data_IF_081850254421
#
_entry.id   IF_081850254421
#
_cell.length_a   1.000
_cell.length_b   1.000
_cell.length_c   1.000
_cell.angle_alpha   90.00
_cell.angle_beta   90.00
_cell.angle_gamma   90.00
#
_symmetry.space_group_name_H-M   'P 1'
#
loop_
_entity.id
_entity.type
_entity.pdbx_description
1 polymer ?
#
# COMPACT_ATOMS: atom_id res chain seq x y z
N UNK A 1 -6.76 -6.23 33.54
CA UNK A 1 -7.17 -6.81 32.28
C UNK A 1 -6.55 -8.66 32.99
N UNK A 2 -6.97 -9.44 33.12
CA UNK A 2 -6.16 -10.91 33.13
C UNK A 2 -6.83 -11.92 31.96
N UNK A 3 -7.26 -11.62 30.55
CA UNK A 3 -7.44 -12.37 30.14
C UNK A 3 -5.84 -12.61 28.62
N UNK A 4 -5.98 -13.30 27.87
CA UNK A 4 -5.29 -13.98 26.86
C UNK A 4 -5.09 -12.53 25.89
N UNK A 5 -3.67 -11.89 25.77
CA UNK A 5 -3.57 -11.03 24.46
C UNK A 5 -2.36 -12.00 23.21
N UNK A 6 -2.69 -13.31 23.11
CA UNK A 6 -1.80 -13.74 21.76
C UNK A 6 -1.69 -12.89 20.76
N UNK A 7 -0.60 -12.87 20.60
CA UNK A 7 -0.08 -11.94 19.24
C UNK A 7 -0.28 -12.99 18.07
N UNK A 8 -0.55 -12.77 16.97
CA UNK A 8 -0.39 -12.97 15.70
C UNK A 8 0.37 -12.38 15.02
N UNK A 9 0.77 -13.19 13.74
CA UNK A 9 1.87 -12.29 12.94
C UNK A 9 1.59 -13.22 11.42
N UNK A 10 1.88 -13.02 10.39
CA UNK A 10 1.69 -13.02 8.80
C UNK A 10 3.40 -12.91 8.90
N UNK A 11 3.68 -14.36 7.95
CA UNK A 11 5.31 -14.69 7.22
C UNK A 11 5.18 -15.43 6.19
N UNK A 12 6.14 -16.18 5.61
CA UNK A 12 6.25 -16.70 4.32
C UNK A 12 5.41 -17.35 3.97
N UNK A 13 5.11 -18.38 5.15
CA UNK A 13 4.22 -19.63 5.58
C UNK A 13 3.03 -18.88 5.30
N UNK A 14 2.91 -18.16 5.74
CA UNK A 14 1.36 -17.50 6.31
C UNK A 14 0.89 -16.15 5.73
N UNK A 15 1.11 -16.00 4.65
CA UNK A 15 1.42 -14.73 4.05
C UNK A 15 -0.23 -13.90 4.43
N UNK A 16 0.06 -12.58 3.89
CA UNK A 16 -0.69 -11.49 4.18
C UNK A 16 -0.53 -10.25 3.33
N UNK A 17 -0.50 -9.76 2.10
CA UNK A 17 -0.72 -9.04 1.14
C UNK A 17 -1.00 -7.79 1.82
N UNK A 18 -2.72 -7.59 1.72
CA UNK A 18 -2.99 -6.64 1.92
C UNK A 18 -2.89 -6.01 3.34
N UNK A 19 -2.81 -7.07 4.46
CA UNK A 19 -1.69 -6.08 5.93
C UNK A 19 -0.39 -5.64 5.51
N UNK A 20 0.17 -6.32 4.97
CA UNK A 20 1.82 -5.70 4.81
C UNK A 20 1.56 -4.79 3.78
N UNK A 21 1.01 -4.59 2.22
CA UNK A 21 0.72 -3.52 1.56
C UNK A 21 -0.20 -2.45 2.40
N UNK A 22 -1.27 -2.07 3.06
CA UNK A 22 -1.68 -1.34 4.15
C UNK A 22 -0.74 -1.18 5.17
N UNK A 23 0.53 -1.50 5.88
CA UNK A 23 1.25 -0.93 6.66
C UNK A 23 2.36 -0.57 5.47
N UNK A 24 2.91 -0.94 4.51
CA UNK A 24 3.78 -0.57 4.09
C UNK A 24 3.35 0.98 3.43
N UNK A 25 2.53 0.80 2.79
CA UNK A 25 1.27 2.43 2.70
C UNK A 25 1.53 3.33 3.64
N UNK A 26 1.18 2.81 4.76
CA UNK A 26 1.06 3.81 6.50
C UNK A 26 2.14 4.58 6.83
N UNK A 27 3.54 3.43 6.25
CA UNK A 27 4.77 3.85 6.84
C UNK A 27 5.80 5.04 5.89
N UNK A 28 5.32 4.46 4.71
CA UNK A 28 5.89 5.60 3.18
C UNK A 28 4.94 6.70 3.60
N UNK A 29 4.03 6.67 3.73
CA UNK A 29 3.02 8.36 4.30
C UNK A 29 3.64 8.68 5.31
N UNK A 30 3.79 8.25 6.56
CA UNK A 30 4.09 8.41 7.45
C UNK A 30 5.78 9.02 6.98
N UNK A 31 6.43 8.57 6.08
CA UNK A 31 8.00 8.92 5.87
C UNK A 31 7.84 10.27 5.58
N UNK A 32 6.76 10.47 4.70
CA UNK A 32 6.42 12.10 3.65
C UNK A 32 6.87 13.14 5.20
N UNK A 33 5.41 12.81 6.25
CA UNK A 33 5.06 13.79 7.24
C UNK A 33 7.06 14.03 8.52
N UNK A 34 7.55 12.91 8.61
CA UNK A 34 8.66 13.46 9.77
C UNK A 34 9.78 13.52 8.52
N UNK A 35 9.73 13.90 7.58
CA UNK A 35 10.73 13.96 6.76
C UNK A 35 11.75 15.49 6.54
N UNK A 36 10.92 16.54 7.86
CA UNK A 36 11.41 17.48 7.99
C UNK A 36 12.03 17.75 9.64
N UNK A 37 11.16 16.99 10.35
CA UNK A 37 11.18 17.17 11.82
C UNK A 37 12.15 15.96 12.23
N UNK A 38 11.97 14.75 11.62
CA UNK A 38 12.86 13.97 12.12
C UNK A 38 13.14 12.86 11.09
N UNK A 39 14.19 13.67 10.06
CA UNK A 39 14.70 12.55 9.10
C UNK A 39 15.67 10.88 9.39
N UNK A 40 15.84 11.31 10.71
CA UNK A 40 16.42 9.68 10.89
C UNK A 40 15.05 8.57 10.79
N UNK A 41 14.08 9.02 11.44
CA UNK A 41 13.24 8.16 11.83
C UNK A 41 11.56 8.19 10.31
N UNK A 42 12.05 9.33 9.43
CA UNK A 42 11.88 9.37 8.52
C UNK A 42 12.33 8.31 7.50
N UNK A 43 13.88 8.05 7.63
CA UNK A 43 14.30 6.81 6.59
C UNK A 43 14.12 5.39 7.47
N UNK A 44 13.86 5.70 8.73
CA UNK A 44 14.11 4.43 9.16
C UNK A 44 12.27 3.78 8.69
N UNK A 45 11.21 4.38 8.60
CA UNK A 45 9.90 4.47 8.48
C UNK A 45 9.78 3.91 6.96
N UNK A 46 10.82 4.37 6.27
CA UNK A 46 10.29 4.20 4.51
C UNK A 46 11.16 3.22 4.21
N UNK A 47 12.09 2.25 4.87
CA UNK A 47 12.92 1.21 4.85
C UNK A 47 12.41 0.41 5.08
N UNK A 48 11.38 -0.07 6.07
CA UNK A 48 10.21 -0.95 6.90
C UNK A 48 9.56 -0.85 5.58
N UNK A 49 8.73 0.24 5.22
CA UNK A 49 7.83 0.52 3.88
C UNK A 49 8.31 -0.83 2.84
N UNK A 50 9.39 -0.23 2.57
CA UNK A 50 9.98 -1.26 1.64
C UNK A 50 10.33 -2.58 1.55
N UNK A 51 10.57 -2.84 2.70
CA UNK A 51 10.70 -4.52 2.65
C UNK A 51 9.25 -4.77 3.31
N UNK A 52 8.35 -4.29 4.03
CA UNK A 52 6.84 -5.18 3.71
C UNK A 52 6.06 -4.93 2.49
N UNK A 53 6.66 -4.02 1.64
CA UNK A 53 5.90 -4.11 -0.02
C UNK A 53 6.48 -5.24 -0.74
N UNK A 54 8.01 -5.38 -0.41
CA UNK A 54 8.80 -6.62 -1.09
C UNK A 54 8.02 -7.69 -0.63
N UNK A 55 8.00 -7.97 1.03
CA UNK A 55 7.40 -9.07 1.41
C UNK A 55 5.69 -9.62 0.91
N UNK A 56 4.77 -8.49 0.94
CA UNK A 56 3.46 -8.36 0.72
C UNK A 56 3.58 -9.06 -0.97
N UNK A 57 4.74 -8.54 -1.38
CA UNK A 57 4.37 -8.75 -3.22
C UNK A 57 4.56 -9.98 -3.55
N UNK A 58 6.00 -10.59 -2.90
CA UNK A 58 6.62 -12.07 -3.17
C UNK A 58 5.73 -13.07 -2.44
N UNK A 59 5.32 -13.02 -1.57
CA UNK A 59 4.41 -13.72 -0.63
C UNK A 59 2.61 -13.59 -1.13
N UNK A 60 2.26 -13.88 -1.80
CA UNK A 60 1.12 -13.18 -1.84
C UNK A 60 0.05 -14.38 -1.38
N UNK A 61 -1.03 -13.51 -0.49
CA UNK A 61 -1.98 -14.08 0.14
C UNK A 61 -3.06 -13.02 0.93
N UNK A 62 -4.22 -13.26 0.89
CA UNK A 62 -5.06 -12.27 2.04
C UNK A 62 -4.52 -13.04 3.68
N UNK A 63 -4.48 -11.49 4.25
CA UNK A 63 -3.38 -11.65 5.88
C UNK A 63 -5.14 -12.79 6.69
N UNK A 64 -6.26 -12.94 6.31
CA UNK A 64 -7.69 -13.61 7.08
C UNK A 64 -7.62 -15.13 6.71
N UNK A 65 -6.47 -15.58 5.61
CA UNK A 65 -6.29 -16.90 5.07
C UNK A 65 -5.63 -17.72 6.00
N UNK A 66 -4.39 -16.26 6.40
CA UNK A 66 -3.48 -16.96 7.79
C UNK A 66 -3.66 -16.83 8.67
N UNK A 67 -4.25 -16.09 9.54
CA UNK A 67 -4.91 -15.21 10.86
C UNK A 67 -6.62 -15.42 11.43
N UNK A 68 -6.91 -16.73 10.76
CA UNK A 68 -8.56 -17.03 10.80
C UNK A 68 -9.32 -16.60 11.74
N UNK A 69 -8.63 -16.07 12.79
CA UNK A 69 -9.39 -15.12 13.87
C UNK A 69 -9.95 -14.11 13.63
N UNK A 70 -9.13 -13.70 12.70
CA UNK A 70 -9.67 -11.86 12.36
C UNK A 70 -10.86 -12.03 11.40
N UNK A 71 -11.02 -13.27 10.50
CA UNK A 71 -12.16 -13.45 9.63
C UNK A 71 -13.50 -12.79 10.29
N UNK A 72 -14.03 -13.10 11.28
CA UNK A 72 -15.23 -12.69 11.60
C UNK A 72 -15.38 -10.94 12.19
N UNK A 73 -14.23 -10.27 12.18
CA UNK A 73 -13.90 -8.94 12.72
C UNK A 73 -13.38 -7.99 11.30
N UNK A 74 -12.37 -8.38 10.48
CA UNK A 74 -11.85 -7.79 9.46
C UNK A 74 -11.32 -8.68 8.38
N UNK A 75 -12.64 -9.03 7.86
CA UNK A 75 -11.91 -9.99 6.77
C UNK A 75 -11.46 -9.28 5.31
N UNK A 76 -10.74 -9.84 4.28
CA UNK A 76 -10.29 -9.74 3.80
C UNK A 76 -11.14 -9.87 2.73
N UNK A 77 -12.25 -9.03 2.46
CA UNK A 77 -13.85 -9.25 1.26
C UNK A 77 -13.10 -8.69 -0.19
N UNK A 78 -12.21 -7.43 -0.56
CA UNK A 78 -11.52 -7.11 -1.65
C UNK A 78 -10.59 -8.03 -1.96
N UNK A 79 -9.82 -8.76 -1.38
CA UNK A 79 -8.55 -9.44 -1.42
C UNK A 79 -7.07 -8.55 -1.04
N UNK A 80 -6.33 -8.30 -1.62
CA UNK A 80 -5.03 -7.74 -1.35
C UNK A 80 -4.88 -6.84 -2.77
N UNK A 81 -4.96 -6.78 -4.50
CA UNK A 81 -4.89 -6.53 -5.30
C UNK A 81 -4.57 -4.85 -5.08
N UNK A 82 -5.98 -3.92 -4.52
CA UNK A 82 -5.74 -2.93 -4.05
C UNK A 82 -4.72 -2.23 -3.46
N UNK A 83 -4.16 -2.94 -2.32
CA UNK A 83 -3.36 -2.41 -1.37
C UNK A 83 -1.85 -2.85 -1.51
N UNK A 84 -1.58 -3.83 -2.69
CA UNK A 84 -0.24 -3.19 -3.47
C UNK A 84 -0.06 -2.01 -4.53
N UNK A 85 -1.34 -2.39 -5.11
CA UNK A 85 -1.67 -0.95 -5.76
C UNK A 85 -1.14 0.37 -5.03
N UNK A 86 -1.86 0.17 -3.79
CA UNK A 86 -1.64 1.46 -3.06
C UNK A 86 -0.40 1.71 -2.30
N UNK A 87 -0.08 0.46 -1.86
CA UNK A 87 1.37 1.03 -1.22
C UNK A 87 2.43 1.38 -2.51
N UNK A 88 2.10 0.93 -3.78
CA UNK A 88 3.21 1.56 -4.96
C UNK A 88 2.86 2.65 -4.89
N UNK A 89 1.61 3.05 -5.33
CA UNK A 89 1.86 4.65 -5.55
C UNK A 89 2.03 5.67 -4.21
N UNK A 90 2.01 5.11 -2.55
CA UNK A 90 2.59 5.27 -1.45
C UNK A 90 3.73 5.79 -1.37
N UNK A 91 4.86 4.61 -2.20
CA UNK A 91 6.24 4.62 -2.09
C UNK A 91 6.69 5.34 -3.01
N UNK A 92 6.41 5.19 -3.92
CA UNK A 92 6.59 6.25 -5.24
C UNK A 92 6.60 7.92 -4.86
N UNK A 93 5.21 7.81 -4.24
CA UNK A 93 5.32 9.23 -3.83
C UNK A 93 6.22 9.59 -2.63
N UNK A 94 6.86 8.71 -1.86
CA UNK A 94 7.74 8.94 -0.66
C UNK A 94 8.87 8.68 -1.43
N UNK A 95 9.53 7.86 -2.02
CA UNK A 95 10.62 8.12 -2.84
C UNK A 95 10.83 8.45 -4.06
N UNK A 96 10.32 8.92 -5.21
CA UNK A 96 10.62 9.17 -6.60
C UNK A 96 10.59 8.69 -7.50
N UNK A 97 10.44 7.06 -6.71
CA UNK A 97 11.34 6.44 -7.51
C UNK A 97 9.95 5.77 -8.72
N UNK A 98 10.70 5.44 -9.84
CA UNK A 98 9.82 5.39 -11.12
C UNK A 98 9.41 3.82 -11.22
N UNK A 99 9.82 2.99 -10.40
CA UNK A 99 10.20 1.31 -10.47
C UNK A 99 8.38 1.32 -9.76
N UNK A 100 8.23 1.92 -8.42
CA UNK A 100 6.91 1.94 -7.87
C UNK A 100 5.59 2.40 -9.12
N UNK A 101 5.81 3.18 -9.49
CA UNK A 101 4.68 3.80 -10.63
C UNK A 101 4.56 2.83 -11.67
N UNK A 102 5.54 2.40 -12.22
CA UNK A 102 5.44 1.24 -12.99
C UNK A 102 4.99 0.24 -12.15
N UNK A 103 5.39 0.00 -11.57
CA UNK A 103 4.38 -1.40 -10.85
C UNK A 103 3.34 -1.50 -10.79
N UNK A 104 2.42 0.21 -9.93
CA UNK A 104 1.30 0.49 -10.25
C UNK A 104 0.57 0.17 -11.48
N UNK A 105 1.33 0.80 -12.79
CA UNK A 105 0.77 0.60 -14.06
C UNK A 105 0.46 -0.45 -14.37
N UNK A 106 1.96 -0.98 -14.50
CA UNK A 106 1.84 -2.73 -15.02
C UNK A 106 0.50 -3.41 -15.15
N UNK A 107 0.33 -3.43 -13.14
CA UNK A 107 -0.68 -4.43 -12.87
C UNK A 107 -1.50 -3.86 -12.72
N UNK A 108 -2.40 -2.47 -12.76
CA UNK A 108 -3.46 -2.07 -12.66
C UNK A 108 -4.62 -2.99 -13.45
N UNK A 109 -4.57 -3.22 -14.03
CA UNK A 109 -5.78 -3.67 -15.11
C UNK A 109 -6.03 -5.04 -14.91
N UNK A 110 -4.77 -5.84 -14.07
CA UNK A 110 -4.76 -7.49 -14.02
C UNK A 110 -4.96 -7.29 -12.53
N UNK A 111 -5.17 -6.18 -11.47
CA UNK A 111 -5.61 -5.73 -10.23
C UNK A 111 -7.23 -5.23 -9.61
N UNK A 112 -7.86 -5.63 -10.81
CA UNK A 112 -8.68 -5.04 -10.73
C UNK A 112 -9.20 -3.61 -11.65
N UNK A 113 -8.16 -2.95 -12.21
CA UNK A 113 -8.06 -1.56 -13.35
C UNK A 113 -8.49 -0.33 -11.77
N UNK A 114 -8.19 0.80 -12.28
CA UNK A 114 -8.34 2.06 -12.19
C UNK A 114 -9.88 3.16 -12.68
N UNK A 115 -10.16 2.23 -14.24
CA UNK A 115 -10.81 3.02 -14.91
C UNK A 115 -13.17 2.87 -14.73
N UNK A 116 -13.20 2.55 -13.41
CA UNK A 116 -14.63 2.03 -12.91
C UNK A 116 -14.93 3.05 -12.05
N UNK A 117 -16.12 2.97 -12.36
CA UNK A 117 -16.60 4.09 -11.00
C UNK A 117 -17.12 3.32 -9.30
N UNK A 118 -16.07 3.58 -8.79
CA UNK A 118 -16.24 3.02 -7.54
C UNK A 118 -17.13 4.15 -6.41
N UNK A 119 -17.49 3.64 -5.20
CA UNK A 119 -18.23 5.04 -4.18
C UNK A 119 -18.05 4.33 -2.89
N UNK A 120 -16.83 3.87 -2.33
CA UNK A 120 -16.26 3.63 -1.46
C UNK A 120 -14.83 3.58 -1.11
N UNK A 121 -14.17 4.23 -0.31
CA UNK A 121 -12.75 4.09 0.38
C UNK A 121 -13.10 3.82 1.75
N UNK A 122 -12.47 2.41 2.33
CA UNK A 122 -12.16 1.67 3.40
C UNK A 122 -10.96 1.23 3.65
N UNK A 123 -11.27 0.71 4.76
CA UNK A 123 -10.26 -0.35 5.61
C UNK A 123 -10.30 -1.56 4.73
N UNK A 124 -10.72 -1.80 3.98
CA UNK A 124 -10.60 -3.61 2.83
C UNK A 124 -10.72 -2.57 1.77
N UNK A 125 -11.19 -1.71 1.20
CA UNK A 125 -11.31 -1.05 -0.48
C UNK A 125 -10.22 0.22 -0.51
N UNK A 126 -9.31 0.42 -1.35
CA UNK A 126 -8.80 1.44 -1.67
C UNK A 126 -8.31 1.96 -2.93
N UNK A 127 -9.43 1.51 -3.79
CA UNK A 127 -9.51 1.46 -5.29
C UNK A 127 -9.97 3.20 -5.31
N UNK A 128 -10.88 3.82 -4.71
CA UNK A 128 -11.56 5.32 -4.52
C UNK A 128 -9.90 6.27 -4.40
N UNK A 129 -8.86 6.17 -3.29
CA UNK A 129 -7.91 6.15 -3.09
C UNK A 129 -6.71 6.04 -4.28
N UNK A 130 -6.78 4.97 -4.90
CA UNK A 130 -5.93 4.58 -5.86
C UNK A 130 -6.47 5.56 -6.98
N UNK A 131 -7.17 6.10 -7.58
CA UNK A 131 -7.70 6.84 -8.81
C UNK A 131 -7.37 8.13 -8.40
N UNK A 132 -7.48 8.50 -7.41
CA UNK A 132 -7.30 10.07 -6.89
C UNK A 132 -5.48 9.99 -6.72
N UNK A 133 -4.88 9.53 -6.31
CA UNK A 133 -3.61 9.32 -6.11
C UNK A 133 -2.93 9.32 -7.24
N UNK A 134 -3.53 8.51 -8.60
CA UNK A 134 -2.59 8.06 -9.55
C UNK A 134 -3.03 9.62 -10.67
N UNK A 135 -4.36 10.23 -10.69
CA UNK A 135 -4.80 11.08 -11.25
C UNK A 135 -3.62 12.14 -11.03
N UNK A 136 -3.57 12.22 -9.62
CA UNK A 136 -2.48 13.90 -9.25
C UNK A 136 -1.38 13.50 -9.66
N UNK A 137 -0.70 12.09 -9.69
CA UNK A 137 0.27 11.74 -10.13
C UNK A 137 0.87 12.36 -11.49
N UNK A 138 -0.08 12.00 -12.44
CA UNK A 138 -0.67 12.11 -13.98
C UNK A 138 -0.38 14.12 -14.54
N UNK A 139 -1.26 14.76 -13.11
CA UNK A 139 -1.25 15.74 -13.47
C UNK A 139 -0.03 16.65 -12.97
N UNK A 140 0.75 16.05 -11.51
CA UNK A 140 2.64 16.46 -11.83
C UNK A 140 3.28 16.24 -12.57
N UNK A 141 3.57 15.83 -13.32
CA UNK A 141 4.71 14.59 -14.65
C UNK A 141 3.69 15.82 -15.90
N UNK A 142 2.36 15.84 -16.01
CA UNK A 142 2.30 16.63 -17.13
C UNK A 142 2.94 18.43 -17.12
N UNK A 143 2.44 18.92 -15.30
CA UNK A 143 3.00 20.09 -15.50
C UNK A 143 4.75 20.24 -15.01
N UNK A 144 5.41 19.19 -14.88
CA UNK A 144 6.47 19.27 -15.19
C UNK A 144 7.53 19.23 -16.89
N UNK A 145 6.56 18.56 -17.43
CA UNK A 145 6.88 18.77 -18.69
C UNK A 145 6.60 20.09 -19.29
N UNK A 146 5.41 20.86 -19.00
CA UNK A 146 4.96 22.08 -19.51
C UNK A 146 5.75 23.26 -19.31
N UNK A 147 7.29 22.54 -17.75
CA UNK A 147 7.91 24.07 -17.38
C UNK A 147 9.58 23.76 -17.50
N UNK A 148 9.54 22.70 -18.91
CA UNK A 148 10.83 22.52 -20.17
C UNK A 148 10.62 22.64 -21.17
N UNK A 149 9.33 23.05 -21.61
CA UNK A 149 9.19 23.85 -22.76
C UNK A 149 8.96 25.40 -22.88
#
# INVERSE_FOLDING_TARGET
MTTSRQAYRVDRDNPGSDLAGETAAALAAASIVFRRSDPHYSHLLLHHAQQLFEFGDTYRGSYDSSIEEVRSYYASVSGYHDELLWAALWLHRATGKEEYLRYAVDNADSFGGVGWAITEFSWDVKYAGLQVLAAKVNLLNSSLTLRHA
#
